data_IF_252787807197
#
_entry.id   IF_252787807197
#
_cell.length_a   1.000
_cell.length_b   1.000
_cell.length_c   1.000
_cell.angle_alpha   90.00
_cell.angle_beta   90.00
_cell.angle_gamma   90.00
#
_symmetry.space_group_name_H-M   'P 1'
#
loop_
_entity.id
_entity.type
_entity.pdbx_description
1 polymer ?
#
# COMPACT_ATOMS: atom_id res chain seq x y z
N UNK A 1 4.77 -8.16 -20.81
CA UNK A 1 4.61 -6.50 -20.66
C UNK A 1 6.11 -6.32 -19.80
N UNK A 2 6.49 -5.04 -20.57
CA UNK A 2 7.54 -4.28 -20.28
C UNK A 2 7.09 -2.64 -19.52
N UNK A 3 7.03 -3.02 -18.06
CA UNK A 3 6.49 -1.45 -17.76
C UNK A 3 7.71 -0.57 -17.84
N UNK A 4 7.12 0.44 -18.06
CA UNK A 4 8.23 1.91 -17.94
C UNK A 4 8.82 2.31 -16.84
N UNK A 5 7.98 2.09 -15.62
CA UNK A 5 7.85 2.91 -14.31
C UNK A 5 7.07 1.97 -12.96
N UNK A 6 7.42 1.42 -12.39
CA UNK A 6 6.87 1.17 -10.73
C UNK A 6 6.80 2.06 -9.62
N UNK A 7 5.69 1.38 -9.27
CA UNK A 7 5.45 1.83 -7.71
C UNK A 7 4.96 0.83 -7.04
N UNK A 8 6.64 0.76 -5.97
CA UNK A 8 6.04 -0.38 -4.94
C UNK A 8 5.80 0.33 -3.74
N UNK A 9 4.05 -0.10 -3.34
CA UNK A 9 4.27 0.01 -1.52
C UNK A 9 4.39 -0.56 -1.01
N UNK A 10 4.62 -0.72 -0.06
CA UNK A 10 5.43 -1.53 1.19
C UNK A 10 4.67 -1.42 2.45
N UNK A 11 4.27 -2.29 2.80
CA UNK A 11 3.03 -2.51 3.90
C UNK A 11 4.07 -3.04 5.17
N UNK A 12 3.21 -2.27 6.29
CA UNK A 12 3.66 -3.12 7.72
C UNK A 12 2.82 -4.08 8.24
N UNK A 13 3.99 -5.64 8.62
CA UNK A 13 2.95 -6.57 9.51
C UNK A 13 2.36 -5.89 11.06
N UNK A 14 1.44 -5.63 10.91
CA UNK A 14 0.92 -5.26 12.14
C UNK A 14 0.80 -6.37 13.09
N UNK A 15 0.82 -6.20 14.66
CA UNK A 15 0.76 -7.19 15.94
C UNK A 15 -0.88 -7.18 16.23
N UNK A 16 -1.69 -7.65 16.53
CA UNK A 16 -3.10 -7.86 17.29
C UNK A 16 -2.15 -8.15 18.67
N UNK A 17 -2.68 -7.50 19.93
CA UNK A 17 -2.64 -7.70 21.12
C UNK A 17 -3.83 -8.32 21.90
N UNK A 18 -4.00 -8.79 22.44
CA UNK A 18 -5.26 -9.91 23.02
C UNK A 18 -4.78 -10.05 24.43
N UNK A 19 -5.69 -9.49 25.86
CA UNK A 19 -5.01 -10.04 26.82
C UNK A 19 -6.44 -11.82 27.18
N UNK A 20 -5.12 -12.74 27.25
CA UNK A 20 -6.14 -14.25 27.95
C UNK A 20 -5.17 -14.36 29.12
N UNK A 21 -5.69 -14.65 30.66
CA UNK A 21 -5.46 -14.87 31.82
C UNK A 21 -4.66 -13.70 32.82
N UNK A 22 -4.71 -12.72 32.05
CA UNK A 22 -3.14 -11.80 32.27
C UNK A 22 -2.61 -11.89 31.90
N UNK A 23 -2.05 -12.42 30.58
CA UNK A 23 -1.02 -12.44 29.96
C UNK A 23 -1.41 -12.04 28.46
N UNK A 24 -0.46 -10.88 27.57
CA UNK A 24 -0.63 -10.85 26.30
C UNK A 24 -0.01 -11.38 25.30
N UNK A 25 -1.46 -11.69 24.48
CA UNK A 25 -0.67 -12.73 23.19
C UNK A 25 -0.82 -11.19 22.22
N UNK A 26 0.42 -12.34 21.47
CA UNK A 26 0.59 -11.30 20.68
C UNK A 26 0.51 -11.83 19.18
N UNK A 27 -0.89 -11.84 18.27
CA UNK A 27 -0.85 -12.63 17.37
C UNK A 27 -0.71 -11.56 16.13
N UNK A 28 -0.24 -12.03 14.82
CA UNK A 28 -0.27 -11.23 13.85
C UNK A 28 -1.89 -10.97 13.57
N UNK A 29 -1.18 -9.37 12.71
CA UNK A 29 -2.38 -8.83 12.17
C UNK A 29 -3.18 -8.73 10.84
N UNK A 30 -3.59 -8.33 10.32
CA UNK A 30 -4.13 -8.56 8.60
C UNK A 30 -2.92 -8.61 8.08
N UNK A 31 -2.81 -9.31 6.66
CA UNK A 31 -2.08 -9.59 5.82
C UNK A 31 -1.86 -7.94 5.40
N UNK A 32 -0.63 -8.05 4.87
CA UNK A 32 -0.20 -6.75 4.30
C UNK A 32 -0.52 -7.39 3.03
N UNK A 33 -0.17 -8.00 2.66
CA UNK A 33 -0.51 -8.35 0.53
C UNK A 33 -1.99 -9.12 0.62
N UNK A 34 -2.63 -8.79 1.68
CA UNK A 34 -4.12 -9.44 1.39
C UNK A 34 -4.54 -7.92 1.68
N UNK A 35 -4.04 -6.88 2.27
CA UNK A 35 -4.66 -5.37 2.26
C UNK A 35 -4.20 -5.03 0.67
N UNK A 36 -3.30 -5.04 0.70
CA UNK A 36 -2.65 -4.56 -0.43
C UNK A 36 -3.32 -4.97 -1.94
N UNK A 37 -3.75 -6.43 -2.04
CA UNK A 37 -5.08 -6.94 -3.01
C UNK A 37 -5.92 -6.42 -3.17
N UNK A 38 -6.60 -5.85 -1.87
CA UNK A 38 -8.32 -5.89 -1.89
C UNK A 38 -7.78 -3.79 -2.37
N UNK A 39 -6.83 -3.03 -1.66
CA UNK A 39 -7.09 -1.49 -2.30
C UNK A 39 -6.27 -1.81 -3.89
N UNK A 40 -5.70 -2.51 -4.51
CA UNK A 40 -4.94 -2.19 -5.45
C UNK A 40 -6.14 -2.09 -6.59
N UNK A 41 -7.66 -2.48 -6.27
CA UNK A 41 -8.10 -2.50 -7.15
C UNK A 41 -8.80 -0.65 -7.17
N UNK A 42 -8.79 0.24 -6.03
CA UNK A 42 -9.30 1.64 -6.00
C UNK A 42 -7.85 2.36 -6.70
N UNK A 43 -6.75 1.48 -6.53
CA UNK A 43 -5.31 2.94 -6.60
C UNK A 43 -5.14 2.50 -8.10
N UNK A 44 -4.93 1.42 -9.09
CA UNK A 44 -4.47 0.99 -9.80
C UNK A 44 -4.98 1.84 -10.99
N UNK A 45 -6.09 1.82 -11.22
CA UNK A 45 -7.03 2.94 -12.31
C UNK A 45 -6.74 4.28 -12.05
N UNK A 46 -6.29 4.72 -10.66
CA UNK A 46 -6.39 6.23 -10.51
C UNK A 46 -5.05 6.54 -10.91
N UNK A 47 -3.90 5.42 -10.24
CA UNK A 47 -2.49 5.66 -10.77
C UNK A 47 -2.05 5.39 -12.47
N UNK A 48 -2.88 4.62 -13.26
CA UNK A 48 -2.79 4.89 -14.64
C UNK A 48 -3.52 5.37 -15.33
N UNK A 49 -4.60 6.34 -14.94
CA UNK A 49 -5.09 7.57 -15.06
C UNK A 49 -3.97 8.97 -14.93
N UNK A 50 -2.93 8.46 -14.20
CA UNK A 50 -1.86 10.05 -13.87
C UNK A 50 -1.03 9.57 -14.75
N UNK A 51 -0.33 8.34 -14.47
CA UNK A 51 1.00 7.89 -15.16
C UNK A 51 1.00 7.09 -16.60
N UNK A 52 -0.17 6.70 -17.18
CA UNK A 52 -0.16 5.43 -18.09
C UNK A 52 -0.51 4.01 -17.46
N UNK A 53 -1.16 3.33 -18.16
CA UNK A 53 -1.05 1.49 -18.41
C UNK A 53 0.46 1.46 -18.42
N UNK A 54 1.56 1.49 -18.92
CA UNK A 54 2.37 1.28 -18.56
C UNK A 54 3.21 1.61 -17.38
N UNK A 55 2.82 2.01 -16.07
CA UNK A 55 2.90 1.97 -14.56
C UNK A 55 2.48 0.96 -14.03
N UNK A 56 3.63 -0.21 -13.32
CA UNK A 56 3.34 -1.09 -12.65
C UNK A 56 2.71 -1.13 -10.92
N UNK A 57 2.07 -1.24 -10.63
CA UNK A 57 1.65 -0.92 -9.23
C UNK A 57 1.99 -2.35 -8.36
N UNK A 58 3.10 -3.03 -7.54
CA UNK A 58 3.03 -3.57 -6.72
C UNK A 58 2.79 -3.73 -4.98
N UNK A 59 2.93 -4.53 -4.46
CA UNK A 59 2.59 -4.24 -2.91
C UNK A 59 3.67 -5.50 -2.54
N UNK A 60 4.38 -5.08 -1.16
CA UNK A 60 5.17 -6.03 -0.70
C UNK A 60 5.46 -5.55 0.67
N UNK A 61 6.00 -6.67 1.58
CA UNK A 61 5.99 -6.44 3.06
C UNK A 61 7.46 -5.84 3.26
N UNK A 62 7.30 -5.29 4.22
CA UNK A 62 8.47 -4.32 4.32
C UNK A 62 8.16 -3.79 6.34
N UNK A 63 9.34 -3.62 6.83
CA UNK A 63 9.29 -2.85 8.64
C UNK A 63 8.68 -2.02 8.72
N UNK A 64 9.13 -0.92 7.57
CA UNK A 64 8.22 0.44 7.57
C UNK A 64 7.64 0.43 6.50
N UNK A 65 6.19 1.26 6.66
CA UNK A 65 5.49 1.39 5.64
C UNK A 65 6.00 2.93 4.62
N UNK A 66 6.35 2.44 3.25
CA UNK A 66 7.25 3.19 2.54
C UNK A 66 6.49 3.06 0.70
N UNK A 67 6.61 4.27 0.35
CA UNK A 67 6.44 4.11 -1.31
C UNK A 67 7.55 3.68 -1.79
N UNK A 68 8.29 3.01 -2.90
CA UNK A 68 9.52 3.34 -3.76
C UNK A 68 8.74 3.16 -4.99
N UNK A 69 9.88 3.98 -5.34
CA UNK A 69 10.05 4.66 -7.28
C UNK A 69 10.46 4.33 -8.06
N UNK A 70 10.46 3.63 -9.18
CA UNK A 70 11.34 3.22 -9.66
C UNK A 70 11.02 3.50 -11.44
N UNK A 71 11.90 3.57 -12.07
CA UNK A 71 11.91 4.29 -13.60
C UNK A 71 11.69 6.08 -13.15
N UNK A 72 11.52 6.91 -14.39
CA UNK A 72 11.21 8.08 -14.42
C UNK A 72 9.61 8.68 -14.45
N UNK A 73 9.82 9.57 -13.59
CA UNK A 73 8.23 10.18 -12.88
C UNK A 73 8.53 11.95 -13.17
N UNK A 74 7.50 12.49 -13.98
CA UNK A 74 7.34 13.86 -14.30
C UNK A 74 7.63 14.69 -13.05
N UNK A 75 7.04 13.96 -12.23
CA UNK A 75 7.28 14.77 -10.82
C UNK A 75 8.29 14.23 -9.91
N UNK A 76 9.13 15.12 -9.05
CA UNK A 76 9.68 15.33 -7.85
C UNK A 76 9.34 13.70 -6.68
N UNK A 77 10.11 12.83 -6.96
CA UNK A 77 9.82 11.79 -6.01
C UNK A 77 8.80 12.04 -4.93
N UNK A 78 9.57 13.11 -3.98
CA UNK A 78 8.46 13.56 -2.86
C UNK A 78 7.50 13.67 -2.99
N UNK A 79 7.01 14.21 -3.86
CA UNK A 79 5.37 14.78 -4.22
C UNK A 79 4.78 13.41 -4.60
N UNK A 80 4.94 12.52 -5.39
CA UNK A 80 4.84 11.80 -5.93
C UNK A 80 4.41 10.54 -4.51
N UNK A 81 5.46 10.28 -3.79
CA UNK A 81 5.11 9.40 -2.58
C UNK A 81 4.15 9.70 -2.05
N UNK A 82 4.41 11.34 -1.47
CA UNK A 82 3.00 11.73 -0.73
C UNK A 82 2.13 11.59 -1.02
N UNK A 83 1.46 11.76 -2.32
CA UNK A 83 0.61 11.87 -3.71
C UNK A 83 0.20 9.89 -3.25
N UNK A 84 0.74 8.92 -3.43
CA UNK A 84 0.43 7.69 -3.33
C UNK A 84 0.31 7.18 -1.67
N UNK A 85 0.90 8.13 -0.71
CA UNK A 85 0.50 7.89 0.10
C UNK A 85 -0.86 8.18 0.88
N UNK A 86 -1.35 9.33 0.37
CA UNK A 86 -2.68 9.62 0.92
C UNK A 86 -3.44 9.02 -0.13
N UNK A 87 -3.49 8.33 -1.12
CA UNK A 87 -4.34 7.25 -2.00
C UNK A 87 -4.67 6.11 -0.96
N UNK A 88 -3.56 5.65 -0.60
CA UNK A 88 -3.54 4.97 0.34
C UNK A 88 -4.44 4.56 1.30
N UNK A 89 -3.93 5.94 1.97
CA UNK A 89 -4.88 6.16 3.24
C UNK A 89 -6.60 6.28 2.84
N UNK A 90 -6.79 7.33 2.01
CA UNK A 90 -8.03 6.84 1.36
C UNK A 90 -8.61 5.45 1.36
N UNK A 91 -8.14 4.72 0.49
CA UNK A 91 -8.63 3.07 0.53
C UNK A 91 -8.68 2.41 1.82
N UNK A 92 -7.40 2.50 2.51
CA UNK A 92 -7.61 1.70 3.46
C UNK A 92 -8.59 2.49 4.67
N UNK A 93 -9.24 3.67 4.76
CA UNK A 93 -10.22 4.18 5.63
C UNK A 93 -11.33 3.55 4.90
N UNK A 94 -12.13 3.79 3.40
CA UNK A 94 -13.01 2.84 2.85
C UNK A 94 -13.01 1.21 3.05
N UNK A 95 -12.02 0.52 3.34
CA UNK A 95 -12.03 -0.79 3.86
C UNK A 95 -12.30 -0.75 5.20
N UNK A 96 -12.50 -0.33 6.26
CA UNK A 96 -12.82 0.02 7.74
C UNK A 96 -14.12 0.57 7.79
N UNK A 97 -15.11 1.29 6.56
CA UNK A 97 -16.46 1.16 6.33
C UNK A 97 -17.17 0.16 6.29
N UNK A 98 -16.99 -1.13 5.72
CA UNK A 98 -17.40 -2.21 5.47
C UNK A 98 -17.83 -2.87 6.60
N UNK A 99 -18.75 -2.51 7.19
CA UNK A 99 -19.01 -4.02 8.01
C UNK A 99 -20.18 -4.58 7.92
#
# INVERSE_FOLDING_TARGET
>A
MTYARRIEIRLTQTEQKTYAQGKVIRTPGPDPLRIGALVRSELEPVIHSKYGEDTELTFSVAQVTDVRLLGNFPEKAPTVRAWVAGLLADALENLTDVE
#
